data_IF_930892359439
#
_entry.id   IF_930892359439
#
_cell.length_a   1.000
_cell.length_b   1.000
_cell.length_c   1.000
_cell.angle_alpha   90.00
_cell.angle_beta   90.00
_cell.angle_gamma   90.00
#
_symmetry.space_group_name_H-M   'P 1'
#
loop_
_entity.id
_entity.type
_entity.pdbx_description
1 polymer ?
#
# COMPACT_ATOMS: atom_id res chain seq x y z
N UNK A 1 -19.38 0.93 -7.40
CA UNK A 1 -17.44 1.52 -7.84
C UNK A 1 -17.13 2.49 -6.77
N UNK A 2 -17.77 3.68 -6.86
CA UNK A 2 -16.93 4.70 -6.01
C UNK A 2 -17.20 4.05 -4.34
N UNK A 3 -17.99 3.71 -3.89
CA UNK A 3 -17.81 2.54 -2.57
C UNK A 3 -17.13 1.45 -1.81
N UNK A 4 -16.74 0.98 -3.37
CA UNK A 4 -15.30 -0.02 -3.20
C UNK A 4 -14.39 0.78 -3.43
N UNK A 5 -13.69 1.84 -3.85
CA UNK A 5 -12.35 2.82 -3.58
C UNK A 5 -12.87 3.60 -2.54
N UNK A 6 -13.61 3.69 -1.95
CA UNK A 6 -14.01 4.20 -0.93
C UNK A 6 -13.51 3.33 0.23
N UNK A 7 -13.85 2.15 0.61
CA UNK A 7 -13.37 1.25 1.43
C UNK A 7 -11.43 0.68 1.29
N UNK A 8 -11.10 0.82 -0.23
CA UNK A 8 -9.73 0.72 -0.54
C UNK A 8 -8.94 1.85 0.28
N UNK A 9 -9.56 3.35 -0.31
CA UNK A 9 -8.82 4.14 0.57
C UNK A 9 -8.71 4.27 1.88
N UNK A 10 -9.85 3.58 2.67
CA UNK A 10 -9.76 3.69 4.20
C UNK A 10 -8.84 2.65 4.99
N UNK A 11 -8.57 1.41 3.55
CA UNK A 11 -7.93 0.28 4.16
C UNK A 11 -6.29 0.51 3.94
N UNK A 12 -6.07 1.70 2.72
CA UNK A 12 -4.92 2.01 2.60
C UNK A 12 -4.33 2.76 4.11
N UNK A 13 -5.05 3.32 4.24
CA UNK A 13 -5.27 4.49 5.99
C UNK A 13 -4.04 3.73 6.90
N UNK A 14 -5.00 2.30 7.39
CA UNK A 14 -5.05 1.15 8.07
C UNK A 14 -3.56 0.34 7.83
N UNK A 15 -3.28 0.58 6.34
CA UNK A 15 -1.95 -0.30 5.57
C UNK A 15 -0.57 0.81 6.12
N UNK A 16 -1.34 2.13 5.81
CA UNK A 16 0.30 3.50 6.41
C UNK A 16 0.29 3.04 7.44
N UNK A 17 -0.19 2.97 8.70
CA UNK A 17 0.54 2.80 10.35
C UNK A 17 0.88 1.87 9.98
N UNK A 18 0.33 0.75 9.88
CA UNK A 18 0.95 -0.17 9.63
C UNK A 18 2.59 -0.50 9.15
N UNK A 19 2.71 -0.22 8.02
CA UNK A 19 3.93 0.81 7.49
C UNK A 19 5.12 1.06 8.29
N UNK A 20 4.19 2.49 9.10
CA UNK A 20 4.95 3.09 10.16
C UNK A 20 5.23 2.96 11.33
N UNK A 21 4.44 1.96 11.67
CA UNK A 21 4.81 1.12 12.55
C UNK A 21 6.05 -0.08 12.77
N UNK A 22 6.04 -0.53 11.37
CA UNK A 22 7.14 -1.38 10.90
C UNK A 22 8.43 -0.61 10.96
N UNK A 23 8.39 0.93 10.09
CA UNK A 23 9.19 1.53 10.07
C UNK A 23 9.98 1.61 11.27
N UNK A 24 9.24 2.16 12.17
CA UNK A 24 9.61 2.50 14.03
C UNK A 24 10.55 1.37 14.63
N UNK A 25 9.31 -0.11 14.45
CA UNK A 25 10.06 -1.28 15.11
C UNK A 25 11.40 -1.29 14.44
N UNK A 26 11.37 -1.35 13.31
CA UNK A 26 13.18 -1.20 12.63
C UNK A 26 13.94 -0.50 12.78
N UNK A 27 14.08 0.82 13.30
CA UNK A 27 14.40 1.94 13.91
C UNK A 27 15.23 1.88 15.43
N UNK A 28 14.13 0.91 16.00
CA UNK A 28 14.07 0.94 17.46
C UNK A 28 14.77 0.13 18.23
N UNK A 29 14.91 -1.28 17.14
CA UNK A 29 15.51 -2.34 17.80
C UNK A 29 17.07 -2.00 18.09
N UNK A 30 17.89 -1.18 17.96
CA UNK A 30 19.38 -0.26 17.92
C UNK A 30 20.27 -1.71 17.20
N UNK A 31 19.68 -2.25 16.69
CA UNK A 31 20.49 -3.14 15.90
C UNK A 31 20.22 -2.61 14.07
N UNK A 32 21.23 -2.69 13.43
CA UNK A 32 21.21 -2.23 11.88
C UNK A 32 20.02 -3.57 11.49
N UNK A 33 19.08 -2.83 10.96
CA UNK A 33 18.17 -4.06 10.17
C UNK A 33 18.78 -4.84 8.92
N UNK A 34 18.56 -5.89 8.80
CA UNK A 34 19.14 -7.02 7.39
C UNK A 34 18.70 -6.18 6.37
N UNK A 35 19.28 -6.05 4.60
CA UNK A 35 19.05 -5.27 3.67
C UNK A 35 17.85 -5.84 3.24
N UNK A 36 17.53 -7.51 3.67
CA UNK A 36 16.17 -7.67 2.86
C UNK A 36 14.98 -7.30 3.60
N UNK A 37 15.19 -6.84 4.78
CA UNK A 37 14.16 -6.04 6.12
C UNK A 37 14.06 -4.62 5.62
N UNK A 38 14.87 -3.49 5.00
CA UNK A 38 15.43 -2.23 4.55
C UNK A 38 14.13 -2.60 3.26
N UNK A 39 14.70 -3.25 2.26
CA UNK A 39 14.14 -3.37 0.81
C UNK A 39 12.07 -3.82 0.93
N UNK A 40 11.84 -4.64 1.71
CA UNK A 40 10.88 -4.74 1.62
C UNK A 40 9.69 -3.89 2.62
N UNK A 41 10.58 -2.90 3.43
CA UNK A 41 9.81 -1.92 3.95
C UNK A 41 9.28 -1.07 2.85
N UNK A 42 10.45 -0.38 1.97
CA UNK A 42 10.83 0.56 0.80
C UNK A 42 9.36 0.02 -0.23
N UNK A 43 9.58 -1.70 -0.55
CA UNK A 43 8.42 -1.70 -1.92
C UNK A 43 7.30 -1.72 -1.00
N UNK A 44 6.95 -1.83 0.34
CA UNK A 44 5.63 -1.49 0.93
C UNK A 44 5.25 -0.30 0.56
N UNK A 45 6.12 0.60 1.12
CA UNK A 45 6.05 2.32 0.69
C UNK A 45 5.81 2.86 -0.06
N UNK A 46 6.84 1.84 -1.34
CA UNK A 46 6.31 2.42 -2.69
C UNK A 46 4.74 1.61 -3.50
N UNK A 47 4.29 1.07 -3.00
CA UNK A 47 3.38 0.24 -3.05
C UNK A 47 1.77 0.99 -2.98
N UNK A 48 2.05 1.72 -1.27
CA UNK A 48 1.57 2.10 -0.91
C UNK A 48 0.94 3.62 -1.92
N UNK A 49 2.27 4.35 -1.72
CA UNK A 49 2.13 5.14 -2.45
C UNK A 49 1.39 5.11 -3.78
N UNK A 50 1.62 4.34 -4.70
CA UNK A 50 1.07 3.74 -6.15
C UNK A 50 -0.29 4.09 -5.88
N UNK A 51 -0.47 2.91 -4.73
CA UNK A 51 -2.20 2.50 -5.02
C UNK A 51 -3.06 4.30 -4.41
N UNK A 52 -2.19 4.86 -3.54
CA UNK A 52 -3.16 6.19 -3.13
C UNK A 52 -3.00 7.07 -4.17
N UNK A 53 -1.85 7.12 -5.19
CA UNK A 53 -1.90 8.15 -6.28
C UNK A 53 -3.13 7.70 -7.29
N UNK A 54 -3.23 6.49 -7.49
CA UNK A 54 -4.46 5.91 -8.07
C UNK A 54 -5.49 5.99 -7.32
N UNK A 55 -5.75 6.07 -6.52
CA UNK A 55 -7.00 6.79 -5.84
C UNK A 55 -7.48 7.83 -5.97
N UNK A 56 -6.52 8.85 -5.51
CA UNK A 56 -6.79 10.25 -6.22
C UNK A 56 -6.97 10.44 -7.56
N UNK A 57 -6.29 9.96 -8.43
CA UNK A 57 -6.00 9.71 -9.95
C UNK A 57 -8.09 9.59 -10.36
N UNK A 58 -8.25 8.66 -9.99
CA UNK A 58 -9.58 8.08 -10.07
C UNK A 58 -10.91 8.52 -9.23
N UNK A 59 -10.59 9.63 -8.15
CA UNK A 59 -11.81 10.90 -7.81
C UNK A 59 -11.56 12.02 -8.65
N UNK A 60 -10.44 12.43 -9.00
CA UNK A 60 -10.02 13.39 -9.87
C UNK A 60 -10.36 13.04 -11.94
N UNK A 61 -11.00 11.95 -11.85
CA UNK A 61 -11.11 11.06 -13.62
C UNK A 61 -12.24 11.76 -13.80
N UNK A 62 -12.81 11.76 -15.33
CA UNK A 62 -14.29 11.95 -16.18
C UNK A 62 -14.61 10.48 -15.85
N UNK A 63 -16.22 9.88 -16.04
CA UNK A 63 -16.40 8.49 -16.36
C UNK A 63 -15.96 7.93 -17.31
N UNK A 64 -15.10 8.26 -18.22
CA UNK A 64 -14.62 7.44 -19.07
C UNK A 64 -13.83 6.19 -18.90
N UNK A 65 -12.79 7.33 -18.33
CA UNK A 65 -11.70 6.52 -17.60
C UNK A 65 -11.15 6.17 -16.32
N UNK A 66 -12.55 6.55 -15.44
CA UNK A 66 -12.68 5.40 -14.40
C UNK A 66 -12.57 4.17 -14.42
N UNK A 67 -13.44 3.21 -15.26
CA UNK A 67 -13.35 1.55 -15.70
C UNK A 67 -11.35 1.35 -15.25
N UNK A 68 -11.09 1.96 -16.41
CA UNK A 68 -9.36 1.28 -16.16
C UNK A 68 -8.42 2.23 -15.29
N UNK A 69 -9.01 2.80 -14.78
CA UNK A 69 -8.05 3.63 -13.41
C UNK A 69 -8.36 2.79 -12.03
N UNK A 70 -9.70 2.40 -12.28
CA UNK A 70 -9.61 1.22 -11.14
C UNK A 70 -9.92 -0.13 -11.59
N UNK A 71 -9.17 -0.78 -12.52
CA UNK A 71 -8.19 -1.75 -12.93
C UNK A 71 -7.48 -1.91 -12.26
N UNK A 72 -6.68 -0.61 -12.67
CA UNK A 72 -5.42 -0.41 -12.57
C UNK A 72 -5.05 -0.07 -11.00
N UNK A 73 -5.97 0.31 -10.29
CA UNK A 73 -5.81 0.24 -8.70
C UNK A 73 -5.94 -0.70 -7.82
N UNK A 74 -6.91 -1.71 -8.49
CA UNK A 74 -6.73 -3.41 -8.76
C UNK A 74 -5.79 -3.91 -8.69
N UNK A 75 -5.00 -3.84 -9.13
CA UNK A 75 -4.30 -4.81 -9.73
C UNK A 75 -2.91 -4.15 -8.62
N UNK A 76 -2.52 -2.58 -7.87
CA UNK A 76 -1.84 -2.77 -7.71
C UNK A 76 -2.31 -3.04 -5.98
N UNK A 77 -3.39 -2.23 -5.47
CA UNK A 77 -4.43 -3.16 -4.37
C UNK A 77 -3.78 -5.00 -4.23
N UNK A 78 -3.89 -5.22 -4.94
CA UNK A 78 -3.83 -6.57 -4.59
C UNK A 78 -2.60 -7.24 -4.59
N UNK A 79 -1.96 -6.63 -4.79
CA UNK A 79 -0.08 -6.66 -4.44
C UNK A 79 0.47 -5.69 -3.66
N UNK A 80 0.18 -5.03 -3.29
CA UNK A 80 -0.02 -4.52 -1.46
C UNK A 80 -0.48 -5.38 -1.19
N UNK A 81 -1.49 -6.14 -0.62
CA UNK A 81 -2.21 -7.02 -0.03
C UNK A 81 -1.35 -8.05 0.16
N UNK A 82 -0.92 -8.94 -0.91
CA UNK A 82 -0.21 -9.95 -1.13
C UNK A 82 1.17 -9.42 -0.16
N UNK A 83 1.90 -8.77 -0.37
CA UNK A 83 3.19 -8.07 0.02
C UNK A 83 3.00 -7.92 1.68
N UNK A 84 1.91 -7.50 1.86
CA UNK A 84 1.29 -7.45 3.30
C UNK A 84 1.66 -8.66 4.05
N UNK A 85 0.26 -9.31 3.67
CA UNK A 85 0.41 -10.76 4.12
C UNK A 85 1.44 -11.59 4.07
N UNK A 86 2.63 -11.65 3.50
CA UNK A 86 3.55 -12.33 2.95
C UNK A 86 4.84 -11.73 4.48
N UNK A 87 4.79 -10.73 4.65
CA UNK A 87 5.19 -9.58 5.80
C UNK A 87 4.76 -10.20 6.75
N UNK A 88 3.63 -10.35 7.05
CA UNK A 88 3.08 -10.50 8.33
C UNK A 88 3.05 -11.69 8.99
N UNK A 89 3.35 -12.91 7.53
CA UNK A 89 3.63 -14.80 8.07
C UNK A 89 4.79 -14.61 8.47
N UNK A 90 6.25 -13.48 7.89
CA UNK A 90 7.73 -14.60 8.49
C UNK A 90 7.54 -13.62 9.62
N UNK A 91 7.50 -13.02 10.45
CA UNK A 91 7.35 -12.51 11.73
C UNK A 91 6.27 -13.50 12.89
#
# INVERSE_FOLDING_TARGET
MEAAVDRMEAQLGRWQEYIERRAAGLAATGRVPGFESLMRLDVLKALHAIAMAKCLEFRGAAALERPRLHQELQEVWDELAETIRTTRSRN
#
